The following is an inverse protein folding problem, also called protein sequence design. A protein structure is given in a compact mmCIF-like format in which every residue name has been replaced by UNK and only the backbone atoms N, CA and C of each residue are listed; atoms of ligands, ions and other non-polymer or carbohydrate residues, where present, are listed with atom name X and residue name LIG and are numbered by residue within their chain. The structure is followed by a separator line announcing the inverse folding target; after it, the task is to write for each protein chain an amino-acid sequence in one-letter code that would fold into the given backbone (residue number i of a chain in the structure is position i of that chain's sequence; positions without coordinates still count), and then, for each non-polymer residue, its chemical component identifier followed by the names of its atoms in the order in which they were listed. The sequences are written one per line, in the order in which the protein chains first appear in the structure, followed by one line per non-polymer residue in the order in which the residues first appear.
data_IF_659546131774
#
_entry.id   IF_659546131774
#
_cell.length_a   1.000
_cell.length_b   1.000
_cell.length_c   1.000
_cell.angle_alpha   90.00
_cell.angle_beta   90.00
_cell.angle_gamma   90.00
#
_symmetry.space_group_name_H-M   'P 1'
#
loop_
_entity.id
_entity.type
_entity.pdbx_description
1 polymer ?
#
# COMPACT_ATOMS: atom_id res chain seq x y z
N UNK A 1 3.96 -11.05 6.59
CA UNK A 1 4.92 -11.71 5.72
C UNK A 1 5.63 -12.12 6.63
N UNK A 2 6.68 -11.74 6.33
CA UNK A 2 8.50 -12.60 7.06
C UNK A 2 8.05 -12.08 8.27
N UNK A 3 7.73 -11.17 8.53
CA UNK A 3 7.93 -10.92 10.23
C UNK A 3 6.04 -11.68 11.00
N UNK A 4 5.49 -11.85 10.39
CA UNK A 4 4.27 -12.95 10.69
C UNK A 4 4.51 -14.42 10.67
N UNK A 5 5.32 -14.70 9.78
CA UNK A 5 6.16 -15.85 9.55
C UNK A 5 6.92 -16.35 10.63
N UNK A 6 7.77 -15.46 11.17
CA UNK A 6 8.85 -15.36 12.26
C UNK A 6 8.52 -15.35 13.29
N UNK A 7 7.38 -14.58 13.69
CA UNK A 7 6.37 -14.34 14.46
C UNK A 7 5.36 -16.32 14.91
N UNK A 8 4.84 -16.04 13.84
CA UNK A 8 3.99 -17.74 14.01
C UNK A 8 4.81 -19.10 13.95
N UNK A 9 5.96 -18.73 13.77
CA UNK A 9 6.98 -20.15 13.68
C UNK A 9 7.98 -20.02 14.90
N UNK A 10 7.80 -19.17 16.10
CA UNK A 10 8.41 -18.72 16.90
C UNK A 10 10.57 -18.71 16.77
N UNK A 11 10.32 -18.20 15.82
CA UNK A 11 11.91 -17.94 15.09
C UNK A 11 12.29 -16.90 15.90
N UNK A 12 11.04 -15.70 16.40
CA UNK A 12 11.62 -14.27 16.78
C UNK A 12 10.10 -13.98 18.03
N UNK A 13 10.72 -13.12 19.45
CA UNK A 13 9.53 -13.11 19.82
C UNK A 13 8.78 -11.74 19.49
N UNK A 14 9.55 -11.00 19.02
CA UNK A 14 9.72 -9.54 18.30
C UNK A 14 10.08 -9.06 17.37
N UNK A 15 9.49 -8.28 16.52
CA UNK A 15 10.81 -8.16 14.72
C UNK A 15 10.37 -6.47 14.48
N UNK A 16 11.75 -6.03 14.83
CA UNK A 16 11.46 -4.60 14.53
C UNK A 16 11.50 -4.40 13.15
N UNK A 17 10.57 -4.05 12.10
CA UNK A 17 10.20 -3.29 10.75
C UNK A 17 10.66 -1.97 10.02
N UNK A 18 11.63 -1.67 9.30
CA UNK A 18 12.59 -0.40 9.09
C UNK A 18 11.65 -0.16 7.83
N UNK A 19 11.32 0.92 7.30
CA UNK A 19 11.73 1.64 6.39
C UNK A 19 11.71 2.75 6.04
N UNK A 20 12.73 3.09 5.07
CA UNK A 20 13.60 4.38 5.48
C UNK A 20 13.71 4.63 3.39
N UNK A 21 13.90 5.60 3.37
CA UNK A 21 14.51 6.46 1.82
C UNK A 21 15.00 7.65 1.94
N UNK A 22 16.01 8.20 1.22
CA UNK A 22 16.34 9.58 1.29
C UNK A 22 16.50 9.60 -0.53
N UNK A 23 15.81 9.61 -1.25
CA UNK A 23 15.82 9.59 -2.67
C UNK A 23 16.30 11.55 -2.81
N UNK A 24 16.04 12.44 -2.06
CA UNK A 24 16.24 13.41 -2.53
C UNK A 24 17.46 13.89 -2.10
N UNK A 25 18.55 12.97 -1.40
CA UNK A 25 20.08 13.97 -1.73
C UNK A 25 20.42 13.61 -2.48
N UNK A 26 21.83 14.58 -2.73
CA UNK A 26 22.82 15.04 -3.87
C UNK A 26 22.91 13.95 -4.28
N UNK A 27 23.37 12.81 -4.12
CA UNK A 27 23.83 11.83 -4.00
C UNK A 27 23.05 10.81 -4.93
N UNK A 28 21.94 10.77 -4.81
CA UNK A 28 21.03 9.65 -5.15
C UNK A 28 19.96 10.59 -6.12
N UNK A 29 19.34 11.96 -5.95
CA UNK A 29 19.07 12.55 -7.13
C UNK A 29 18.98 12.59 -8.25
N UNK A 30 20.18 12.83 -8.62
CA UNK A 30 20.96 12.56 -9.96
C UNK A 30 20.92 11.45 -10.46
N UNK A 31 21.01 10.33 -9.79
CA UNK A 31 20.68 8.71 -10.66
C UNK A 31 19.10 8.70 -10.09
N UNK A 32 18.63 8.45 -9.05
CA UNK A 32 17.20 7.94 -9.09
C UNK A 32 15.81 9.24 -9.71
N UNK A 33 16.34 10.23 -9.68
CA UNK A 33 15.50 11.27 -10.30
C UNK A 33 15.50 11.53 -11.55
N UNK A 34 16.99 11.06 -12.31
CA UNK A 34 16.88 11.30 -13.62
C UNK A 34 16.11 9.80 -14.29
N UNK A 35 16.58 9.11 -13.66
CA UNK A 35 15.86 7.38 -13.66
C UNK A 35 14.07 7.50 -14.07
N UNK A 36 13.20 8.50 -12.78
CA UNK A 36 12.10 8.67 -13.11
C UNK A 36 11.33 9.29 -14.15
N UNK A 37 13.05 10.61 -14.07
CA UNK A 37 12.22 11.49 -14.99
C UNK A 37 12.11 10.95 -16.63
N UNK A 38 13.09 9.76 -16.57
CA UNK A 38 12.98 9.52 -17.87
C UNK A 38 12.60 8.62 -18.34
N UNK A 39 11.98 7.98 -17.48
CA UNK A 39 10.76 6.95 -17.61
C UNK A 39 9.51 7.88 -17.59
N UNK A 40 9.53 9.23 -17.55
CA UNK A 40 8.31 9.88 -17.39
C UNK A 40 7.24 9.73 -16.22
N UNK A 41 7.78 8.63 -15.68
CA UNK A 41 7.09 8.45 -14.11
C UNK A 41 7.52 9.76 -13.02
N UNK A 42 8.03 10.76 -13.20
CA UNK A 42 7.99 11.69 -12.44
C UNK A 42 7.55 12.69 -12.78
N UNK A 43 6.56 13.56 -11.71
CA UNK A 43 5.76 15.13 -12.51
C UNK A 43 6.97 15.91 -12.85
N UNK A 44 6.63 16.78 -14.12
CA UNK A 44 7.87 17.54 -14.61
C UNK A 44 7.05 19.25 -14.40
N UNK A 45 6.03 19.10 -14.08
CA UNK A 45 5.08 20.20 -13.61
C UNK A 45 5.60 21.09 -12.52
N UNK A 46 5.94 22.31 -13.27
CA UNK A 46 6.55 23.84 -11.95
C UNK A 46 5.27 23.87 -11.28
N UNK A 47 4.26 23.75 -11.42
CA UNK A 47 2.77 24.49 -10.26
C UNK A 47 2.90 23.43 -9.58
N UNK A 48 3.19 23.54 -7.91
CA UNK A 48 2.51 22.60 -7.40
C UNK A 48 1.38 22.27 -7.05
N UNK A 49 0.25 23.04 -7.29
CA UNK A 49 -0.95 22.66 -7.24
C UNK A 49 -1.66 21.73 -8.37
N UNK A 50 -0.75 21.17 -9.52
CA UNK A 50 -0.94 20.59 -10.26
C UNK A 50 -0.34 18.80 -10.07
N UNK A 51 0.81 19.16 -9.36
CA UNK A 51 1.65 17.94 -8.98
C UNK A 51 0.61 17.37 -7.75
N UNK A 52 0.91 16.12 -7.54
CA UNK A 52 0.52 15.40 -6.29
C UNK A 52 -1.24 15.20 -6.62
N UNK A 53 -1.84 14.69 -7.66
CA UNK A 53 -2.96 14.55 -7.90
C UNK A 53 -3.30 12.90 -7.76
N UNK A 54 -3.83 12.69 -7.06
CA UNK A 54 -4.26 11.09 -6.73
C UNK A 54 -5.64 10.74 -7.17
N UNK A 55 -5.65 9.91 -8.20
CA UNK A 55 -6.40 9.66 -8.82
C UNK A 55 -7.30 10.36 -9.79
N UNK A 56 -6.81 11.71 -9.50
CA UNK A 56 -7.47 12.88 -10.28
C UNK A 56 -6.83 12.43 -12.50
N UNK A 57 -7.55 12.84 -13.48
CA UNK A 57 -7.20 12.46 -14.96
C UNK A 57 -6.46 13.67 -15.31
N UNK A 58 -6.10 14.31 -14.76
CA UNK A 58 -4.22 15.68 -14.50
C UNK A 58 -3.31 15.15 -14.06
N UNK A 59 -3.37 13.51 -13.41
CA UNK A 59 -2.24 13.54 -13.12
C UNK A 59 -1.23 13.22 -14.01
N UNK A 60 -0.03 13.32 -13.16
CA UNK A 60 1.18 13.67 -14.26
C UNK A 60 2.40 13.60 -13.96
N UNK A 61 2.62 12.43 -12.66
CA UNK A 61 3.67 11.89 -12.55
C UNK A 61 3.90 11.80 -11.08
N UNK A 62 4.96 10.77 -9.83
CA UNK A 62 5.25 11.05 -8.68
C UNK A 62 5.89 12.05 -8.59
N UNK A 63 6.09 12.62 -7.24
CA UNK A 63 6.78 13.66 -6.64
C UNK A 63 7.99 12.61 -5.75
N UNK A 64 9.43 12.80 -5.49
CA UNK A 64 10.34 12.42 -4.86
C UNK A 64 10.09 13.29 -3.92
N UNK A 65 10.19 12.03 -2.56
CA UNK A 65 10.73 12.21 -1.23
C UNK A 65 11.91 11.81 -0.34
N UNK A 66 11.18 12.25 0.76
CA UNK A 66 12.35 11.13 1.70
C UNK A 66 11.89 10.78 3.20
N UNK A 67 11.80 9.64 3.77
CA UNK A 67 11.53 9.39 4.71
C UNK A 67 11.45 8.54 6.02
N UNK A 68 11.19 8.10 6.87
CA UNK A 68 11.49 6.95 7.36
C UNK A 68 10.66 6.63 8.48
N UNK A 69 10.04 5.33 8.60
CA UNK A 69 9.33 4.92 9.64
C UNK A 69 9.35 3.08 9.80
N UNK A 70 9.14 3.24 11.63
CA UNK A 70 9.40 1.74 11.93
C UNK A 70 8.34 1.47 12.41
N UNK A 71 7.90 0.56 12.59
CA UNK A 71 7.02 -0.65 13.24
C UNK A 71 7.64 -1.77 14.32
N UNK A 72 7.26 -1.99 15.31
CA UNK A 72 7.41 -3.24 15.92
C UNK A 72 6.76 -3.59 16.18
N UNK A 73 6.53 -5.68 15.68
CA UNK A 73 5.56 -6.46 15.84
C UNK A 73 6.03 -7.11 16.28
N UNK A 74 4.64 -8.00 17.68
CA UNK A 74 4.85 -8.30 18.44
C UNK A 74 3.87 -9.25 19.11
N UNK A 75 3.84 -10.79 19.26
CA UNK A 75 2.23 -11.54 19.45
C UNK A 75 1.88 -10.48 20.84
N UNK A 76 0.39 -10.54 20.66
CA UNK A 76 -0.53 -10.50 21.71
C UNK A 76 0.00 -10.75 23.12
N UNK A 77 -0.13 -11.67 23.30
CA UNK A 77 0.73 -12.46 24.03
C UNK A 77 1.84 -11.78 24.95
N UNK A 78 3.06 -11.60 24.16
CA UNK A 78 4.10 -10.79 24.59
C UNK A 78 4.28 -9.73 25.14
N UNK A 79 3.20 -8.49 24.22
CA UNK A 79 2.78 -7.04 24.76
C UNK A 79 1.84 -7.22 25.91
N UNK A 80 0.85 -7.80 26.15
CA UNK A 80 0.31 -8.34 27.45
C UNK A 80 1.13 -8.84 28.75
N UNK A 81 2.00 -9.23 28.81
CA UNK A 81 3.37 -9.86 29.40
C UNK A 81 4.38 -8.38 30.20
N UNK A 82 4.69 -7.60 29.09
CA UNK A 82 5.10 -6.36 29.27
C UNK A 82 4.51 -5.05 29.49
N UNK A 83 3.08 -5.46 29.70
CA UNK A 83 1.99 -4.56 29.83
C UNK A 83 2.00 -3.00 28.75
N UNK A 84 2.11 -3.21 27.81
CA UNK A 84 2.34 -2.67 26.37
C UNK A 84 0.91 -2.46 25.92
N UNK A 85 0.37 -1.75 25.26
CA UNK A 85 -1.33 -1.29 24.82
C UNK A 85 -0.57 -1.18 23.25
N UNK A 86 -1.02 -2.23 22.68
CA UNK A 86 -0.34 -2.41 21.44
C UNK A 86 -1.40 -0.99 20.90
N UNK A 87 -1.16 -0.43 18.85
CA UNK A 87 -1.72 0.58 18.87
C UNK A 87 -2.81 -0.14 17.64
N UNK A 88 -2.46 -0.87 17.21
CA UNK A 88 -3.68 -2.07 16.40
C UNK A 88 -2.91 -3.46 16.63
N UNK A 89 -3.89 -4.42 15.68
CA UNK A 89 -3.76 -5.44 15.72
C UNK A 89 -3.63 -5.81 13.81
N UNK A 90 -2.18 -6.44 13.90
CA UNK A 90 -1.92 -7.24 12.49
C UNK A 90 -2.94 -8.25 12.03
N UNK A 91 -3.74 -8.48 10.98
CA UNK A 91 -4.66 -9.01 11.38
C UNK A 91 -3.96 -10.41 10.46
N UNK A 92 -3.43 -9.72 9.49
CA UNK A 92 -3.21 -10.70 8.04
C UNK A 92 -2.33 -9.93 6.74
N UNK A 93 -1.29 -11.03 6.48
CA UNK A 93 -0.79 -10.14 5.15
C UNK A 93 -0.82 -10.76 3.89
N UNK A 94 -0.63 -10.44 2.76
CA UNK A 94 -0.47 -11.37 1.58
C UNK A 94 0.79 -10.83 0.78
N UNK A 95 1.16 -11.57 0.16
CA UNK A 95 2.52 -11.47 -0.88
C UNK A 95 1.81 -12.01 -2.21
N UNK A 96 1.69 -11.60 -3.06
CA UNK A 96 1.43 -12.26 -5.18
C UNK A 96 2.58 -11.31 -5.73
N UNK A 97 2.66 -12.42 -6.82
CA UNK A 97 3.49 -11.46 -7.67
C UNK A 97 2.56 -12.37 -9.63
N UNK A 98 2.46 -11.40 -10.38
CA UNK A 98 1.71 -12.05 -11.48
C UNK A 98 2.64 -12.56 -12.52
N UNK A 99 4.04 -12.05 -12.32
CA UNK A 99 4.86 -11.94 -13.72
C UNK A 99 4.47 -11.77 -14.77
N UNK A 100 3.41 -10.34 -14.72
CA UNK A 100 2.79 -10.31 -16.06
C UNK A 100 3.98 -9.20 -17.01
N UNK A 101 4.01 -8.74 -15.99
CA UNK A 101 5.22 -7.32 -16.97
C UNK A 101 6.13 -6.27 -16.15
N UNK A 102 7.92 -5.96 -16.33
CA UNK A 102 8.63 -4.94 -15.46
C UNK A 102 7.79 -4.17 -14.55
N UNK A 103 7.19 -3.76 -15.77
CA UNK A 103 6.48 -2.09 -15.12
C UNK A 103 5.28 -1.80 -15.46
N UNK A 104 4.28 -2.70 -15.88
CA UNK A 104 2.74 -2.53 -16.01
C UNK A 104 2.22 -3.58 -15.19
N UNK A 105 1.62 -3.36 -14.29
CA UNK A 105 0.12 -4.01 -13.39
C UNK A 105 -0.42 -5.29 -14.04
N UNK A 106 -1.03 -5.89 -13.70
CA UNK A 106 -1.80 -7.06 -14.17
C UNK A 106 -3.23 -6.55 -12.77
N UNK A 107 -3.90 -6.11 -13.70
CA UNK A 107 -4.89 -5.02 -13.09
C UNK A 107 -6.07 -6.09 -12.47
N UNK A 108 -6.33 -7.54 -13.11
CA UNK A 108 -7.24 -8.68 -12.83
C UNK A 108 -6.36 -9.08 -11.69
N UNK A 109 -5.57 -9.33 -11.77
CA UNK A 109 -4.41 -10.21 -10.70
C UNK A 109 -4.86 -9.50 -9.87
N UNK A 110 -4.39 -8.15 -9.99
CA UNK A 110 -4.42 -7.07 -8.31
C UNK A 110 -5.80 -7.26 -7.88
N UNK A 111 -6.55 -7.08 -8.38
CA UNK A 111 -8.20 -7.35 -8.49
C UNK A 111 -9.01 -8.68 -7.54
N UNK A 112 -8.64 -10.27 -8.12
CA UNK A 112 -8.24 -11.39 -7.56
C UNK A 112 -7.66 -11.33 -6.44
N UNK A 113 -5.96 -10.76 -6.16
CA UNK A 113 -5.65 -11.12 -4.71
C UNK A 113 -6.55 -9.81 -3.64
N UNK A 114 -6.91 -9.19 -4.12
CA UNK A 114 -7.61 -8.02 -2.74
C UNK A 114 -8.93 -9.05 -2.29
N UNK A 115 -9.54 -9.22 -3.38
CA UNK A 115 -10.94 -10.15 -3.35
C UNK A 115 -10.46 -11.15 -1.87
N UNK A 116 -9.56 -12.02 -3.11
CA UNK A 116 -9.15 -13.13 -2.17
C UNK A 116 -8.26 -13.21 -0.55
N UNK A 117 -7.79 -12.10 -0.74
CA UNK A 117 -7.67 -11.02 0.39
C UNK A 117 -8.53 -11.00 1.56
N UNK A 118 -9.02 -10.51 1.06
CA UNK A 118 -10.40 -10.10 1.97
C UNK A 118 -11.35 -11.18 2.30
N UNK A 119 -11.62 -11.87 1.38
CA UNK A 119 -12.32 -13.62 1.47
C UNK A 119 -11.43 -14.09 2.55
N UNK A 120 -10.94 -14.33 2.82
CA UNK A 120 -9.42 -15.00 3.67
C UNK A 120 -9.50 -14.66 4.92
N UNK A 121 -10.29 -13.06 5.22
CA UNK A 121 -10.15 -12.68 6.31
C UNK A 121 -11.74 -12.51 6.84
N UNK A 122 -12.30 -12.76 5.91
CA UNK A 122 -13.81 -13.19 6.19
C UNK A 122 -14.37 -14.79 7.03
N UNK A 123 -13.34 -15.42 6.32
CA UNK A 123 -13.20 -17.17 6.69
C UNK A 123 -12.59 -16.92 8.35
N UNK A 124 -11.54 -16.57 8.47
CA UNK A 124 -10.54 -16.53 9.23
C UNK A 124 -11.08 -15.86 10.93
N UNK A 125 -11.45 -14.54 10.83
CA UNK A 125 -12.56 -13.96 11.79
C UNK A 125 -13.71 -13.65 11.84
N UNK A 126 -14.30 -14.17 11.06
CA UNK A 126 -15.92 -14.25 10.92
C UNK A 126 -16.56 -12.62 10.38
N UNK A 127 -15.37 -11.77 9.86
CA UNK A 127 -15.78 -10.43 9.32
C UNK A 127 -16.63 -10.60 7.75
N UNK A 128 -17.55 -9.36 7.98
CA UNK A 128 -18.20 -9.53 6.84
C UNK A 128 -17.61 -8.15 5.83
N UNK A 129 -17.31 -8.49 4.39
CA UNK A 129 -16.77 -6.79 3.53
C UNK A 129 -17.57 -5.84 3.73
N UNK A 130 -19.13 -6.08 3.84
CA UNK A 130 -19.88 -4.77 3.70
C UNK A 130 -20.05 -4.44 4.80
N UNK A 131 -20.41 -5.00 5.83
CA UNK A 131 -20.59 -4.58 7.33
C UNK A 131 -19.35 -3.56 7.64
N UNK A 132 -18.20 -4.25 7.10
CA UNK A 132 -16.99 -3.43 7.76
C UNK A 132 -16.47 -1.78 6.86
N UNK A 133 -16.95 -1.92 5.38
CA UNK A 133 -16.76 -1.16 4.74
C UNK A 133 -16.67 -0.05 5.31
N UNK A 134 -17.97 1.28 5.86
CA UNK A 134 -18.23 1.88 6.31
C UNK A 134 -16.88 2.45 7.77
N UNK A 135 -16.45 1.47 8.05
CA UNK A 135 -14.69 1.44 9.08
C UNK A 135 -13.88 1.73 8.46
N UNK A 136 -13.86 0.99 7.22
CA UNK A 136 -12.61 0.81 6.60
C UNK A 136 -11.91 1.87 5.63
N UNK A 137 -10.05 2.46 6.38
CA UNK A 137 -9.55 2.70 5.77
C UNK A 137 -9.00 2.38 4.49
N UNK A 138 -8.92 2.74 3.36
CA UNK A 138 -7.85 1.81 1.92
C UNK A 138 -6.29 2.80 2.12
N UNK A 139 -5.55 2.38 2.42
CA UNK A 139 -4.14 3.39 2.24
C UNK A 139 -3.98 2.85 0.96
N UNK A 140 -4.22 3.64 -0.05
CA UNK A 140 -3.58 3.54 -1.70
C UNK A 140 -2.25 3.92 -1.30
N UNK A 141 -1.87 2.91 -2.63
CA UNK A 141 -0.37 3.16 -3.66
C UNK A 141 -0.28 4.01 -4.48
N UNK A 142 -1.53 4.86 -4.79
CA UNK A 142 -1.40 5.64 -5.84
C UNK A 142 -0.05 6.75 -6.00
N UNK A 143 0.09 6.48 -7.24
CA UNK A 143 2.08 7.01 -7.16
C UNK A 143 1.53 8.51 -8.20
N UNK A 144 0.33 8.51 -9.00
CA UNK A 144 0.26 9.76 -9.76
C UNK A 144 0.30 9.76 -10.88
N UNK A 145 1.03 8.57 -11.66
CA UNK A 145 1.77 7.81 -12.77
C UNK A 145 0.36 8.15 -14.13
N UNK A 146 0.76 8.76 -15.16
CA UNK A 146 -0.73 9.07 -16.18
C UNK A 146 -0.32 7.57 -16.47
N UNK A 147 0.21 6.39 -16.41
CA UNK A 147 -0.04 5.06 -17.11
C UNK A 147 -1.25 4.44 -17.42
N UNK A 148 -1.03 4.16 -18.38
CA UNK A 148 -2.64 3.20 -18.68
C UNK A 148 -2.37 2.06 -17.81
N UNK A 149 -3.35 1.00 -16.80
CA UNK A 149 -3.09 0.04 -15.87
C UNK A 149 -1.97 0.41 -14.87
N UNK A 150 -1.94 1.95 -14.48
CA UNK A 150 -1.50 2.00 -13.21
C UNK A 150 -2.42 1.65 -11.83
N UNK A 151 -1.52 1.79 -11.45
CA UNK A 151 -1.98 2.00 -9.37
C UNK A 151 -3.14 2.13 -9.43
N UNK A 152 -3.64 3.75 -10.30
CA UNK A 152 -5.48 3.94 -9.83
C UNK A 152 -6.32 3.22 -10.53
N UNK A 153 -5.99 2.62 -12.15
CA UNK A 153 -6.88 1.95 -11.89
C UNK A 153 -6.93 0.47 -11.45
N UNK A 154 -5.98 -0.10 -11.26
CA UNK A 154 -6.01 -1.01 -10.36
C UNK A 154 -6.66 -1.42 -9.45
N UNK A 155 -6.13 -0.50 -8.06
CA UNK A 155 -6.87 -0.03 -7.01
C UNK A 155 -8.53 0.34 -7.09
N UNK A 156 -9.08 0.62 -8.07
CA UNK A 156 -10.36 0.94 -8.28
C UNK A 156 -11.01 -0.32 -8.74
N UNK A 157 -10.63 -0.84 -9.64
CA UNK A 157 -11.04 -2.33 -9.79
C UNK A 157 -10.81 -3.26 -9.08
N UNK A 158 -9.58 -3.23 -8.21
CA UNK A 158 -9.62 -4.13 -6.86
C UNK A 158 -10.44 -4.05 -6.09
N UNK A 159 -11.02 -2.87 -5.62
CA UNK A 159 -12.06 -2.29 -4.46
C UNK A 159 -13.23 -2.71 -5.41
N UNK A 160 -13.71 -1.81 -5.97
CA UNK A 160 -14.82 -2.04 -6.78
C UNK A 160 -15.02 -3.91 -6.61
N UNK A 161 -14.24 -4.52 -7.19
CA UNK A 161 -14.53 -6.22 -7.29
C UNK A 161 -14.97 -6.45 -6.03
N UNK A 162 -14.50 -6.18 -5.04
CA UNK A 162 -13.91 -6.84 -3.64
C UNK A 162 -15.04 -6.29 -2.75
N UNK A 163 -16.00 -4.92 -2.94
CA UNK A 163 -16.74 -4.51 -1.96
C UNK A 163 -17.66 -4.34 -2.73
N UNK A 164 -18.10 -4.62 -4.19
CA UNK A 164 -19.38 -4.24 -5.17
C UNK A 164 -19.60 -2.67 -4.69
N UNK A 165 -20.82 -2.48 -4.27
CA UNK A 165 -21.77 -1.00 -3.93
C UNK A 165 -21.40 -0.55 -2.76
N UNK A 166 -20.94 -1.11 -1.59
CA UNK A 166 -20.05 -1.11 -0.37
C UNK A 166 -18.86 -0.34 -0.57
N UNK A 167 -17.81 -0.06 -1.71
CA UNK A 167 -16.93 0.65 -2.23
C UNK A 167 -16.93 2.10 -1.82
N UNK A 168 -18.23 2.40 -2.45
CA UNK A 168 -18.46 3.96 -2.07
C UNK A 168 -18.12 4.91 -0.39
N UNK A 169 -18.56 3.74 0.45
CA UNK A 169 -18.64 4.05 1.97
C UNK A 169 -17.21 3.72 2.35
N UNK A 170 -16.08 3.43 1.96
CA UNK A 170 -14.95 3.00 2.46
C UNK A 170 -13.71 4.32 2.13
N UNK A 171 -13.30 4.93 3.38
CA UNK A 171 -12.44 5.98 3.16
C UNK A 171 -10.79 5.57 2.29
N UNK A 172 -10.61 6.40 1.39
CA UNK A 172 -9.33 5.89 0.71
C UNK A 172 -8.68 7.53 1.12
N UNK A 173 -7.15 6.77 1.50
CA UNK A 173 -6.37 8.04 1.90
C UNK A 173 -5.11 7.47 1.28
N UNK A 174 -4.41 8.65 0.75
CA UNK A 174 -3.50 8.83 0.15
C UNK A 174 -2.21 9.35 1.12
N UNK A 175 -1.29 9.03 0.93
CA UNK A 175 -0.18 9.79 1.81
C UNK A 175 1.00 10.10 1.03
N UNK A 176 1.36 10.00 0.18
CA UNK A 176 2.27 9.87 -0.88
C UNK A 176 2.26 11.70 -1.55
N UNK A 177 1.64 12.00 -1.28
CA UNK A 177 1.94 13.84 -1.84
C UNK A 177 1.58 14.87 -0.27
#
# INVERSE_FOLDING_TARGET
SIAEDWLANDRADRVVIISSDNVTSPELWSWIGAGFAASGAASSSNVVGEAALPFDRRRNGLILGMGAAAFVVERNAEAAERGVQPYAELLWTRMANSAFHGTRLDVDHVAQTVDGFVGRMEQTWGLDRHAMAPNTVFFSHETYTPARGGSAQSEVKALRTTFGESTDKILIANTKG
#
